data_IF_244136130665
#
_entry.id   IF_244136130665
#
_cell.length_a   1.000
_cell.length_b   1.000
_cell.length_c   1.000
_cell.angle_alpha   90.00
_cell.angle_beta   90.00
_cell.angle_gamma   90.00
#
_symmetry.space_group_name_H-M   'P 1'
#
loop_
_entity.id
_entity.type
_entity.pdbx_description
1 polymer ?
#
# COMPACT_ATOMS: atom_id res chain seq x y z
N UNK A 1 -7.56 -21.26 6.69
CA UNK A 1 -6.07 -20.46 5.61
C UNK A 1 -6.94 -19.94 4.47
N UNK A 2 -7.20 -19.01 4.06
CA UNK A 2 -7.36 -18.40 2.50
C UNK A 2 -6.09 -18.38 1.99
N UNK A 3 -6.60 -19.34 0.48
CA UNK A 3 -6.08 -19.65 0.05
C UNK A 3 -5.36 -18.23 -1.65
N UNK A 4 -4.14 -18.08 -1.81
CA UNK A 4 -3.72 -16.88 -2.46
C UNK A 4 -4.53 -16.92 -4.07
N UNK A 5 -5.31 -17.86 -4.26
CA UNK A 5 -6.79 -17.94 -5.80
C UNK A 5 -7.56 -17.42 -4.68
N UNK A 6 -8.34 -17.42 -3.89
CA UNK A 6 -9.32 -17.30 -3.21
C UNK A 6 -9.35 -15.68 -2.83
N UNK A 7 -7.80 -15.30 -2.18
CA UNK A 7 -7.92 -13.66 -2.34
C UNK A 7 -7.64 -12.92 -2.94
N UNK A 8 -7.26 -13.56 -4.56
CA UNK A 8 -7.23 -12.79 -5.36
C UNK A 8 -8.72 -12.89 -6.05
N UNK A 9 -9.40 -13.45 -6.58
CA UNK A 9 -10.96 -14.16 -6.52
C UNK A 9 -12.03 -12.56 -5.94
N UNK A 10 -11.50 -12.43 -4.72
CA UNK A 10 -12.52 -11.15 -3.82
C UNK A 10 -12.43 -10.21 -4.38
N UNK A 11 -11.26 -9.29 -4.66
CA UNK A 11 -11.56 -8.70 -5.41
C UNK A 11 -11.65 -8.67 -6.96
N UNK A 12 -11.49 -9.10 -7.57
CA UNK A 12 -12.39 -9.65 -9.17
C UNK A 12 -13.52 -9.77 -8.92
N UNK A 13 -13.99 -10.22 -7.66
CA UNK A 13 -15.77 -10.11 -7.71
C UNK A 13 -16.66 -9.00 -7.09
N UNK A 14 -15.68 -8.28 -6.71
CA UNK A 14 -15.60 -7.13 -6.71
C UNK A 14 -15.49 -5.95 -7.85
N UNK A 15 -15.35 -6.33 -8.63
CA UNK A 15 -15.27 -5.39 -10.39
C UNK A 15 -13.78 -4.69 -9.82
N UNK A 16 -13.20 -4.66 -9.03
CA UNK A 16 -11.56 -4.12 -9.19
C UNK A 16 -10.62 -4.54 -10.17
N UNK A 17 -9.78 -4.25 -10.87
CA UNK A 17 -8.85 -4.23 -11.58
C UNK A 17 -7.83 -4.94 -10.68
N UNK A 18 -7.18 -6.28 -11.27
CA UNK A 18 -6.74 -7.21 -10.47
C UNK A 18 -5.66 -7.59 -11.60
N UNK A 19 -4.20 -7.17 -11.34
CA UNK A 19 -3.19 -7.79 -12.15
C UNK A 19 -2.19 -8.93 -11.37
N UNK A 20 -2.11 -10.12 -11.92
CA UNK A 20 -0.76 -11.00 -11.70
C UNK A 20 0.31 -10.45 -11.51
N UNK A 21 1.33 -10.30 -11.02
CA UNK A 21 2.66 -9.48 -11.45
C UNK A 21 3.44 -10.62 -11.08
N UNK A 22 4.76 -11.28 -12.07
CA UNK A 22 5.33 -12.22 -11.84
C UNK A 22 6.40 -12.01 -12.20
N UNK A 23 7.05 -11.09 -11.78
CA UNK A 23 8.71 -10.30 -11.25
C UNK A 23 8.95 -10.40 -10.07
N UNK A 24 10.27 -10.98 -10.05
CA UNK A 24 10.64 -10.68 -8.59
C UNK A 24 10.72 -12.45 -7.99
N UNK A 25 11.49 -12.20 -7.29
CA UNK A 25 11.49 -13.67 -5.91
C UNK A 25 10.38 -13.67 -5.44
N UNK A 26 9.15 -12.94 -5.48
CA UNK A 26 8.06 -12.59 -4.55
C UNK A 26 7.35 -13.99 -4.75
N UNK A 27 6.83 -14.87 -3.85
CA UNK A 27 6.17 -16.42 -3.89
C UNK A 27 4.46 -16.40 -4.55
N UNK A 28 4.12 -14.82 -4.38
CA UNK A 28 2.61 -14.54 -4.62
C UNK A 28 2.46 -13.14 -4.65
N UNK A 29 2.20 -12.05 -5.80
CA UNK A 29 1.94 -11.19 -5.85
C UNK A 29 1.13 -10.61 -7.10
N UNK A 30 0.08 -9.57 -6.29
CA UNK A 30 -1.25 -9.06 -7.16
C UNK A 30 -1.39 -7.50 -6.94
N UNK A 31 -1.51 -6.77 -7.95
CA UNK A 31 -2.06 -5.94 -7.83
C UNK A 31 -3.80 -5.03 -7.75
N UNK A 32 -3.80 -4.47 -6.84
CA UNK A 32 -5.77 -4.34 -6.88
C UNK A 32 -5.70 -2.94 -6.98
N UNK A 33 -6.30 -2.46 -8.51
CA UNK A 33 -6.57 -0.57 -8.29
C UNK A 33 -7.98 -0.74 -8.85
N UNK A 34 -8.57 0.23 -8.60
CA UNK A 34 -10.10 1.09 -9.71
C UNK A 34 -10.28 0.52 -10.59
N UNK A 35 -11.06 0.12 -11.10
CA UNK A 35 -11.50 -0.07 -12.12
C UNK A 35 -11.31 0.83 -13.61
N UNK A 36 -11.80 2.06 -13.13
CA UNK A 36 -11.36 3.10 -13.78
C UNK A 36 -9.79 3.61 -13.74
N UNK A 37 -9.01 2.69 -13.20
CA UNK A 37 -7.83 3.03 -13.07
C UNK A 37 -7.44 4.09 -11.72
N UNK A 38 -6.33 4.20 -10.97
CA UNK A 38 -6.13 4.69 -10.14
C UNK A 38 -4.77 4.16 -9.58
N UNK A 39 -4.68 4.94 -8.27
CA UNK A 39 -3.35 4.00 -7.61
C UNK A 39 -3.27 2.65 -7.15
N UNK A 40 -2.45 1.60 -7.86
CA UNK A 40 -2.34 0.41 -7.69
C UNK A 40 -1.71 0.14 -5.81
N UNK A 41 -2.65 -0.93 -5.49
CA UNK A 41 -2.16 -1.17 -4.28
C UNK A 41 -1.22 -2.57 -4.49
N UNK A 42 -0.32 -3.32 -3.49
CA UNK A 42 0.42 -3.81 -4.00
C UNK A 42 -0.29 -5.06 -2.78
N UNK A 43 -0.38 -6.60 -2.82
CA UNK A 43 -0.77 -7.76 -2.30
C UNK A 43 0.47 -8.74 -2.42
N UNK A 44 1.58 -8.98 -1.22
CA UNK A 44 2.25 -9.34 -1.55
C UNK A 44 2.35 -11.11 -0.39
N UNK A 45 2.60 -12.07 -0.85
CA UNK A 45 3.20 -13.16 0.13
C UNK A 45 4.29 -13.22 -0.06
N UNK A 46 5.54 -12.94 0.54
CA UNK A 46 6.85 -12.88 0.02
C UNK A 46 7.54 -14.29 -0.20
N UNK A 47 6.86 -15.41 0.90
CA UNK A 47 7.17 -16.77 0.23
C UNK A 47 5.92 -17.78 1.14
N UNK A 48 6.55 -19.01 0.37
CA UNK A 48 5.20 -19.63 0.36
C UNK A 48 4.78 -20.50 2.04
N UNK A 49 5.56 -20.52 2.88
CA UNK A 49 5.54 -21.16 4.38
C UNK A 49 5.00 -19.50 5.40
N UNK A 50 4.76 -17.84 4.63
CA UNK A 50 4.20 -16.93 5.06
C UNK A 50 3.30 -16.83 5.71
N UNK A 51 2.22 -16.67 6.47
CA UNK A 51 1.22 -16.88 7.46
C UNK A 51 0.54 -15.06 7.36
N UNK A 52 1.18 -14.22 6.51
CA UNK A 52 0.73 -12.98 6.28
C UNK A 52 1.11 -12.78 4.64
N UNK A 53 0.05 -11.76 4.10
CA UNK A 53 0.37 -10.73 3.00
C UNK A 53 0.64 -9.14 3.38
N UNK A 54 1.64 -8.88 3.27
CA UNK A 54 2.17 -7.28 3.25
C UNK A 54 0.61 -6.98 1.87
N UNK A 55 0.60 -5.72 2.37
CA UNK A 55 -0.47 -5.06 1.48
C UNK A 55 0.30 -3.08 1.50
N UNK A 56 0.89 -2.94 0.15
CA UNK A 56 1.80 -1.78 -0.06
C UNK A 56 1.57 -1.10 -0.85
N UNK A 57 1.99 0.44 -0.77
CA UNK A 57 1.92 1.06 -2.18
C UNK A 57 3.50 1.59 -1.88
N UNK A 58 4.25 1.42 -2.84
CA UNK A 58 5.24 2.51 -2.53
C UNK A 58 4.96 4.07 -3.87
N UNK A 59 5.19 5.04 -3.27
CA UNK A 59 5.07 6.82 -3.90
C UNK A 59 6.64 7.06 -3.71
N UNK A 60 7.20 7.52 -5.05
CA UNK A 60 8.07 7.99 -5.02
C UNK A 60 7.56 9.99 -4.63
N UNK A 61 8.61 10.73 -3.94
CA UNK A 61 8.24 11.90 -3.26
C UNK A 61 8.93 13.07 -4.33
N UNK A 62 8.28 13.96 -4.88
CA UNK A 62 8.78 15.27 -5.53
C UNK A 62 9.44 16.19 -4.84
N UNK A 63 11.02 15.72 -4.71
CA UNK A 63 12.16 16.55 -4.05
C UNK A 63 12.05 17.95 -3.84
N UNK A 64 11.53 18.86 -4.98
CA UNK A 64 11.35 19.92 -4.64
C UNK A 64 10.30 20.59 -4.34
N UNK A 65 9.18 19.57 -4.04
CA UNK A 65 7.78 20.05 -3.33
C UNK A 65 8.29 20.39 -1.61
N UNK A 66 9.41 19.16 -1.34
CA UNK A 66 9.46 18.66 -0.09
C UNK A 66 10.32 19.87 0.57
N UNK A 67 11.15 20.18 -0.75
CA UNK A 67 12.46 21.94 -0.30
C UNK A 67 11.43 22.76 0.23
N UNK A 68 10.85 23.23 -0.40
CA UNK A 68 9.91 24.17 -0.29
C UNK A 68 8.95 24.11 0.94
N UNK A 69 9.16 23.11 1.40
CA UNK A 69 8.07 22.98 2.70
C UNK A 69 8.52 22.22 3.79
N UNK A 70 9.19 22.48 4.70
CA UNK A 70 10.28 22.09 5.52
C UNK A 70 9.31 21.34 6.37
N UNK A 71 8.31 21.55 7.05
CA UNK A 71 7.06 20.46 7.77
C UNK A 71 6.35 19.58 6.99
N UNK A 72 6.58 19.60 5.90
CA UNK A 72 5.84 18.46 5.20
C UNK A 72 5.63 16.80 5.09
N UNK A 73 7.11 16.51 5.93
CA UNK A 73 7.60 14.83 5.94
C UNK A 73 6.78 15.06 7.31
N UNK A 74 6.94 15.92 8.02
CA UNK A 74 6.26 15.77 9.58
C UNK A 74 4.62 15.49 9.55
N UNK A 75 4.13 16.38 8.79
CA UNK A 75 2.96 16.55 8.69
C UNK A 75 2.49 14.95 7.85
N UNK A 76 2.83 14.38 6.46
CA UNK A 76 2.52 13.29 5.97
C UNK A 76 3.17 12.39 7.64
N UNK A 77 3.73 12.35 7.95
CA UNK A 77 4.50 11.25 9.26
C UNK A 77 3.35 10.83 10.64
N UNK A 78 2.41 12.52 10.84
CA UNK A 78 1.42 12.42 11.79
C UNK A 78 -0.22 11.96 11.06
N UNK A 79 0.28 12.26 9.97
CA UNK A 79 -1.34 11.78 9.62
C UNK A 79 -1.43 10.06 9.43
N UNK A 80 -0.37 9.60 8.67
CA UNK A 80 0.01 8.38 8.72
C UNK A 80 0.20 7.60 10.03
N UNK A 81 0.56 8.23 10.83
CA UNK A 81 0.33 7.77 12.11
C UNK A 81 -1.06 7.37 13.14
N UNK A 82 -2.16 8.85 12.64
CA UNK A 82 -3.26 8.52 12.93
C UNK A 82 -3.95 7.80 11.86
N UNK A 83 -3.81 7.63 10.99
CA UNK A 83 -4.17 6.36 10.41
C UNK A 83 -3.90 4.84 10.88
N UNK A 84 -3.11 4.76 11.35
CA UNK A 84 -2.84 3.69 11.80
C UNK A 84 -2.23 2.45 10.66
N UNK A 85 -1.70 2.81 9.88
CA UNK A 85 -0.28 2.39 9.25
C UNK A 85 1.22 1.71 9.60
N UNK A 86 1.91 1.45 8.47
CA UNK A 86 3.43 1.23 9.19
C UNK A 86 3.83 2.00 7.99
N UNK A 87 4.92 2.66 7.65
CA UNK A 87 5.43 3.29 6.53
C UNK A 87 6.43 3.59 6.60
N UNK A 88 7.55 3.80 5.82
CA UNK A 88 8.72 3.56 5.63
C UNK A 88 9.45 4.60 4.35
N UNK A 89 10.41 5.86 5.08
CA UNK A 89 11.23 6.85 3.91
C UNK A 89 12.33 6.08 3.38
N UNK A 90 12.29 5.99 2.06
CA UNK A 90 13.74 5.88 1.93
C UNK A 90 14.87 7.10 0.98
N UNK A 91 15.76 7.23 1.30
CA UNK A 91 16.76 6.46 2.16
C UNK A 91 16.99 6.63 3.88
N UNK A 92 15.88 7.80 3.77
CA UNK A 92 15.85 8.43 5.41
C UNK A 92 14.70 9.81 5.21
N UNK A 93 14.04 9.74 6.64
CA UNK A 93 12.82 10.71 6.89
C UNK A 93 13.84 12.11 6.29
N UNK A 94 15.27 12.88 6.47
CA UNK A 94 15.65 13.76 6.16
C UNK A 94 15.30 14.38 4.65
N UNK A 95 16.06 13.29 3.89
CA UNK A 95 16.02 13.64 2.46
C UNK A 95 15.16 12.92 2.38
N UNK A 96 13.71 12.03 2.11
CA UNK A 96 12.97 10.64 1.35
C UNK A 96 13.24 11.20 -0.09
N UNK A 97 13.66 9.92 -0.84
CA UNK A 97 12.93 9.92 -2.43
C UNK A 97 11.61 9.53 -2.10
N UNK A 98 11.49 8.46 -1.24
CA UNK A 98 10.18 7.32 -1.83
C UNK A 98 9.62 7.33 -0.21
N UNK A 99 8.45 7.22 -0.10
CA UNK A 99 7.58 6.11 0.83
C UNK A 99 6.62 5.07 0.47
N UNK A 100 6.77 4.47 1.89
CA UNK A 100 6.43 3.07 1.26
C UNK A 100 5.44 3.09 2.63
N UNK A 101 3.92 3.07 2.41
CA UNK A 101 2.62 2.45 3.05
C UNK A 101 2.32 1.09 3.31
N UNK A 102 2.42 0.78 4.46
CA UNK A 102 2.51 -0.94 4.56
C UNK A 102 1.15 -0.76 5.43
N UNK A 103 0.50 -2.23 5.02
CA UNK A 103 -0.05 -3.14 6.79
C UNK A 103 0.05 -4.49 6.55
N UNK A 104 0.34 -5.34 7.09
CA UNK A 104 0.43 -6.55 7.54
C UNK A 104 -1.48 -7.45 7.28
N UNK A 105 -1.52 -8.33 6.69
CA UNK A 105 -2.81 -8.87 6.46
C UNK A 105 -3.22 -10.67 7.00
N UNK A 106 -2.82 -11.19 8.35
CA UNK A 106 -2.78 -12.33 8.28
C UNK A 106 -3.52 -13.25 8.06
N UNK A 107 -3.17 -14.28 7.55
CA UNK A 107 -4.11 -15.42 6.69
C UNK A 107 -4.81 -16.38 7.62
N UNK A 108 -4.66 -16.50 9.13
CA UNK A 108 -5.60 -16.80 9.91
C UNK A 108 -6.76 -16.03 9.58
N UNK A 109 -8.49 -16.12 9.99
CA UNK A 109 -9.35 -15.74 10.13
C UNK A 109 -9.91 -14.73 9.20
N UNK A 110 -8.99 -14.54 8.30
CA UNK A 110 -8.60 -13.37 6.97
C UNK A 110 -10.36 -13.93 6.16
N UNK A 111 -10.99 -12.62 6.46
CA UNK A 111 -12.23 -12.43 5.68
C UNK A 111 -11.77 -11.59 4.38
N UNK A 112 -13.20 -11.73 3.95
CA UNK A 112 -13.50 -10.71 2.29
C UNK A 112 -13.20 -9.22 2.58
N UNK A 113 -13.69 -8.74 3.58
CA UNK A 113 -14.33 -7.53 4.62
C UNK A 113 -12.87 -7.10 5.04
N UNK A 114 -12.24 -7.75 5.76
CA UNK A 114 -11.07 -7.44 6.07
C UNK A 114 -9.79 -7.28 5.20
N UNK A 115 -9.65 -8.22 3.94
CA UNK A 115 -8.95 -7.94 2.84
C UNK A 115 -9.41 -6.56 2.18
N UNK A 116 -10.61 -6.40 1.73
CA UNK A 116 -11.31 -4.95 1.43
C UNK A 116 -10.21 -3.81 2.51
N UNK A 117 -10.90 -3.97 3.41
CA UNK A 117 -10.40 -2.88 4.45
C UNK A 117 -8.76 -2.65 4.63
N UNK A 118 -8.23 -3.54 4.53
CA UNK A 118 -6.14 -3.53 4.47
C UNK A 118 -6.52 -2.96 3.24
N UNK A 119 -6.86 -3.18 2.31
CA UNK A 119 -6.11 -2.80 0.48
C UNK A 119 -7.13 -1.32 0.67
N UNK A 120 -8.01 -0.55 1.18
CA UNK A 120 -8.50 0.60 0.95
C UNK A 120 -8.16 1.72 1.83
N UNK A 121 -7.47 1.13 3.54
CA UNK A 121 -6.53 2.06 4.51
C UNK A 121 -5.56 2.29 3.62
N UNK A 122 -4.52 1.11 3.27
CA UNK A 122 -3.38 1.28 2.63
C UNK A 122 -3.41 2.86 1.02
N UNK A 123 -4.44 1.94 0.17
CA UNK A 123 -4.68 3.36 -0.95
C UNK A 123 -5.15 4.67 -0.61
N UNK A 124 -5.63 4.74 0.82
CA UNK A 124 -6.61 6.07 1.23
C UNK A 124 -5.42 6.80 1.91
N UNK A 125 -4.34 5.90 2.52
CA UNK A 125 -3.25 6.51 3.25
C UNK A 125 -2.17 7.08 2.18
N UNK A 126 -1.96 6.27 1.23
CA UNK A 126 -1.09 6.76 0.17
C UNK A 126 -1.96 8.31 -0.34
N UNK A 127 -2.96 7.74 -0.83
CA UNK A 127 -3.84 9.15 -1.52
C UNK A 127 -3.73 10.25 -0.76
N UNK A 128 -3.71 10.39 0.80
CA UNK A 128 -3.55 11.55 1.55
C UNK A 128 -2.67 12.09 1.59
N UNK A 129 -0.91 11.16 1.12
CA UNK A 129 0.31 11.45 1.04
C UNK A 129 -0.04 12.78 -0.29
N UNK A 130 -0.43 11.88 -1.29
CA UNK A 130 0.11 12.91 -2.60
C UNK A 130 -1.18 13.91 -2.34
N UNK A 131 -1.92 13.86 -1.95
CA UNK A 131 -2.93 15.17 -1.25
C UNK A 131 -1.99 16.29 -0.79
N UNK A 132 -1.09 15.94 0.10
CA UNK A 132 -0.43 16.79 1.31
C UNK A 132 0.76 17.26 0.29
N UNK A 133 1.39 16.74 -0.48
CA UNK A 133 2.24 16.82 -1.78
C UNK A 133 1.60 17.93 -2.60
N UNK A 134 0.46 17.75 -2.77
CA UNK A 134 -0.41 18.83 -4.19
C UNK A 134 -0.84 20.15 -3.52
N UNK A 135 -1.09 20.37 -1.94
CA UNK A 135 -1.58 21.33 -1.35
C UNK A 135 -0.37 22.04 -1.03
N UNK A 136 1.32 21.54 -0.31
CA UNK A 136 2.37 22.23 -0.36
C UNK A 136 3.15 23.56 -1.31
#
# INVERSE_FOLDING_TARGET
MVSDTELFSWFKELGMKVEQIKSGDLYFHFTVAPPMGGLPVSVIRPRQDSTYYIVAVLLELDQEKLKNSSRLVEQIKKELLRMNVEFFFTPNDKEPKSIQVARLMFTDGLTKNEALNNVTLVKNSALLVLQLLNES
#
